data_IF_745190013273
#
_entry.id   IF_745190013273
#
_cell.length_a   1.000
_cell.length_b   1.000
_cell.length_c   1.000
_cell.angle_alpha   90.00
_cell.angle_beta   90.00
_cell.angle_gamma   90.00
#
_symmetry.space_group_name_H-M   'P 1'
#
loop_
_entity.id
_entity.type
_entity.pdbx_description
1 polymer ?
#
# COMPACT_ATOMS: atom_id res chain seq x y z
N UNK A 1 10.27 -19.78 8.31
CA UNK A 1 9.34 -19.14 6.79
C UNK A 1 7.76 -18.73 7.19
N UNK A 2 7.33 -19.02 8.29
CA UNK A 2 5.94 -18.70 8.86
C UNK A 2 5.68 -17.49 8.18
N UNK A 3 6.69 -16.24 8.57
CA UNK A 3 5.68 -14.98 9.06
C UNK A 3 6.57 -13.79 7.70
N UNK A 4 7.03 -14.55 6.34
CA UNK A 4 7.05 -14.63 5.38
C UNK A 4 6.09 -13.75 4.58
N UNK A 5 4.98 -12.89 4.25
CA UNK A 5 4.10 -13.02 3.16
C UNK A 5 4.84 -12.51 2.01
N UNK A 6 4.39 -13.77 0.94
CA UNK A 6 5.05 -13.30 -0.69
C UNK A 6 3.82 -13.51 -1.04
N UNK A 7 3.48 -12.24 -1.80
CA UNK A 7 2.50 -11.62 -2.18
C UNK A 7 3.37 -11.07 -3.70
N UNK A 8 2.74 -11.92 -4.84
CA UNK A 8 2.98 -11.28 -6.11
C UNK A 8 2.11 -10.74 -7.12
N UNK A 9 2.89 -8.87 -6.20
CA UNK A 9 2.20 -7.80 -6.90
C UNK A 9 2.91 -7.73 -7.96
N UNK A 10 1.89 -7.85 -9.51
CA UNK A 10 2.60 -7.90 -10.53
C UNK A 10 3.40 -6.56 -10.97
N UNK A 11 2.63 -5.25 -10.05
CA UNK A 11 3.34 -4.06 -10.12
C UNK A 11 4.27 -4.08 -9.40
N UNK A 12 4.60 -4.15 -8.74
CA UNK A 12 5.81 -4.51 -7.49
C UNK A 12 6.70 -5.13 -8.18
N UNK A 13 6.32 -6.64 -9.06
CA UNK A 13 7.43 -7.25 -9.69
C UNK A 13 8.37 -6.47 -11.00
N UNK A 14 7.25 -5.51 -11.70
CA UNK A 14 7.79 -4.73 -12.71
C UNK A 14 8.12 -3.44 -12.11
N UNK A 15 7.96 -2.94 -11.39
CA UNK A 15 8.79 -2.06 -10.37
C UNK A 15 10.46 -2.19 -9.93
N UNK A 16 10.31 -3.55 -8.94
CA UNK A 16 11.50 -4.26 -9.04
C UNK A 16 12.59 -4.56 -10.10
N UNK A 17 12.10 -4.80 -11.17
CA UNK A 17 12.33 -5.22 -12.36
C UNK A 17 13.08 -3.85 -13.14
N UNK A 18 12.32 -2.68 -13.33
CA UNK A 18 12.55 -1.08 -13.21
C UNK A 18 14.41 -1.05 -12.64
N UNK A 19 14.22 -1.14 -10.86
CA UNK A 19 15.16 -0.70 -9.57
C UNK A 19 16.12 -1.62 -9.71
N UNK A 20 16.34 -2.44 -10.71
CA UNK A 20 17.26 -3.22 -10.63
C UNK A 20 18.24 -2.73 -11.63
N UNK A 21 17.70 -2.30 -12.43
CA UNK A 21 18.44 -1.62 -13.99
C UNK A 21 19.71 -0.76 -13.27
N UNK A 22 20.96 -1.25 -13.49
CA UNK A 22 22.11 -0.07 -13.29
C UNK A 22 22.31 1.31 -13.85
N UNK A 23 21.41 1.96 -14.62
CA UNK A 23 21.35 3.07 -15.74
C UNK A 23 20.31 3.58 -14.77
N UNK A 24 19.83 3.18 -14.08
CA UNK A 24 19.11 4.10 -13.94
C UNK A 24 18.83 5.62 -12.50
N UNK A 25 18.27 6.23 -13.33
CA UNK A 25 17.93 7.69 -12.88
C UNK A 25 17.99 8.27 -11.17
N UNK A 26 18.45 9.13 -10.39
CA UNK A 26 18.01 9.17 -9.14
C UNK A 26 17.15 9.43 -9.14
N UNK A 27 16.07 10.58 -9.48
CA UNK A 27 15.08 10.94 -9.39
C UNK A 27 13.76 9.52 -9.51
N UNK A 28 13.85 8.72 -10.52
CA UNK A 28 13.38 7.56 -10.87
C UNK A 28 13.87 6.53 -9.95
N UNK A 29 14.63 6.55 -9.22
CA UNK A 29 14.83 5.13 -7.84
C UNK A 29 14.67 5.55 -7.23
N UNK A 30 14.48 6.55 -6.59
CA UNK A 30 13.35 7.73 -5.19
C UNK A 30 12.07 7.05 -6.14
N UNK A 31 11.54 7.53 -6.82
CA UNK A 31 10.31 7.19 -6.94
C UNK A 31 9.61 5.64 -7.26
N UNK A 32 10.68 5.07 -7.48
CA UNK A 32 10.02 3.20 -7.62
C UNK A 32 10.34 2.47 -6.16
N UNK A 33 10.92 3.27 -5.24
CA UNK A 33 11.13 2.68 -3.96
C UNK A 33 9.94 3.28 -2.78
N UNK A 34 9.16 4.76 -3.34
CA UNK A 34 7.85 5.03 -3.05
C UNK A 34 6.94 4.33 -3.57
N UNK A 35 6.82 4.14 -4.56
CA UNK A 35 5.68 3.22 -5.24
C UNK A 35 5.39 2.20 -4.85
N UNK A 36 6.86 0.85 -4.81
CA UNK A 36 6.71 -0.07 -4.12
C UNK A 36 6.45 -0.51 -2.61
N UNK A 37 6.67 0.79 -1.96
CA UNK A 37 6.47 0.83 -0.29
C UNK A 37 4.98 1.24 0.06
N UNK A 38 4.41 2.24 -0.77
CA UNK A 38 3.19 2.12 -1.11
C UNK A 38 1.90 1.11 -1.20
N UNK A 39 2.32 0.31 -2.09
CA UNK A 39 1.77 -1.11 -2.30
C UNK A 39 1.77 -2.20 -0.84
N UNK A 40 3.71 -1.99 -0.76
CA UNK A 40 3.34 -3.42 0.17
C UNK A 40 2.49 -2.90 1.61
N UNK A 41 2.83 -0.84 1.73
CA UNK A 41 2.71 -0.61 3.13
C UNK A 41 0.89 -0.70 2.95
N UNK A 42 -0.26 -0.95 1.60
CA UNK A 42 -1.15 -0.93 1.46
C UNK A 42 -1.71 -2.52 2.15
N UNK A 43 -0.80 -3.55 1.29
CA UNK A 43 -1.03 -4.90 1.52
C UNK A 43 -0.67 -5.12 3.28
N UNK A 44 0.22 -4.59 4.02
CA UNK A 44 0.60 -5.23 5.19
C UNK A 44 -0.73 -4.27 5.98
N UNK A 45 -0.94 -3.45 6.02
CA UNK A 45 -2.12 -2.82 6.97
C UNK A 45 -3.56 -3.33 6.78
N UNK A 46 -3.66 -4.57 5.57
CA UNK A 46 -4.87 -5.11 5.77
C UNK A 46 -5.78 -6.15 7.02
N UNK A 47 -4.81 -6.22 7.87
CA UNK A 47 -4.73 -6.88 9.15
C UNK A 47 -5.14 -6.11 10.43
N UNK A 48 -5.02 -4.52 10.40
CA UNK A 48 -5.08 -3.78 11.47
C UNK A 48 -6.85 -3.91 11.72
N UNK A 49 -6.78 -3.98 13.08
CA UNK A 49 -7.88 -4.11 14.14
C UNK A 49 -8.98 -2.79 13.24
N UNK A 50 -10.25 -2.83 12.94
CA UNK A 50 -10.83 -1.76 12.85
C UNK A 50 -12.02 -1.41 13.81
N UNK A 51 -12.43 -0.32 13.88
CA UNK A 51 -13.67 -0.03 15.07
C UNK A 51 -14.81 0.62 14.51
N UNK A 52 -15.83 0.76 14.83
CA UNK A 52 -17.02 1.45 14.27
C UNK A 52 -17.31 2.73 15.25
N UNK A 53 -17.10 3.72 14.17
CA UNK A 53 -17.37 5.12 14.50
C UNK A 53 -18.83 5.95 13.60
N UNK A 54 -19.28 5.65 14.78
CA UNK A 54 -20.86 6.01 14.14
C UNK A 54 -21.24 7.64 14.45
N UNK A 55 -22.31 7.84 13.59
CA UNK A 55 -22.39 9.33 13.36
C UNK A 55 -21.83 10.26 12.83
N UNK A 56 -21.03 9.80 11.67
CA UNK A 56 -20.16 10.41 10.54
C UNK A 56 -21.38 10.89 9.56
N UNK A 57 -21.22 11.89 9.08
CA UNK A 57 -21.79 12.66 8.12
C UNK A 57 -21.50 12.81 6.64
N UNK A 58 -22.43 12.36 5.37
CA UNK A 58 -21.91 12.27 3.94
C UNK A 58 -22.83 14.06 3.75
N UNK A 59 -22.34 14.21 2.37
CA UNK A 59 -23.36 15.20 2.05
C UNK A 59 -24.80 14.88 1.92
N UNK A 60 -25.14 13.34 1.88
CA UNK A 60 -26.53 12.98 1.91
C UNK A 60 -27.25 12.62 3.56
N UNK A 61 -26.38 11.74 3.63
CA UNK A 61 -26.72 10.98 4.75
C UNK A 61 -25.68 10.71 5.86
N UNK A 62 -26.15 10.43 7.20
CA UNK A 62 -25.28 9.99 8.49
C UNK A 62 -24.84 8.50 8.54
N UNK A 63 -23.77 8.12 8.48
CA UNK A 63 -23.27 6.63 8.42
C UNK A 63 -22.27 6.43 9.49
N UNK A 64 -22.41 4.92 9.58
CA UNK A 64 -21.20 4.81 10.50
C UNK A 64 -19.92 3.95 9.71
N UNK A 65 -18.91 4.66 9.68
CA UNK A 65 -17.84 4.44 9.34
C UNK A 65 -16.66 3.64 10.02
N UNK A 66 -15.88 3.38 9.42
CA UNK A 66 -14.62 2.06 10.05
C UNK A 66 -13.20 3.18 9.81
N UNK A 67 -12.74 3.09 11.36
CA UNK A 67 -11.29 3.70 12.05
C UNK A 67 -10.12 2.22 12.56
N UNK A 68 -9.16 2.92 12.24
CA UNK A 68 -8.36 1.66 12.94
C UNK A 68 -7.53 2.85 14.29
#
# INVERSE_FOLDING_TARGET
MSNIALGPHLIVQSKISELRNSWILWHRFRALIKEIMTVLGIEAMGDLPLRDVPGLQSPIDSYTGKAT
#
